data_IF_708728769213
#
_entry.id   IF_708728769213
#
_cell.length_a   1.000
_cell.length_b   1.000
_cell.length_c   1.000
_cell.angle_alpha   90.00
_cell.angle_beta   90.00
_cell.angle_gamma   90.00
#
_symmetry.space_group_name_H-M   'P 1'
#
loop_
_entity.id
_entity.type
_entity.pdbx_description
1 polymer ?
#
# COMPACT_ATOMS: atom_id res chain seq x y z
N UNK A 1 15.68 1.47 -19.41
CA UNK A 1 16.91 0.76 -18.70
C UNK A 1 17.20 -0.28 -18.11
N UNK A 2 17.97 -0.97 -18.36
CA UNK A 2 18.48 -2.30 -17.58
C UNK A 2 18.66 -2.03 -16.09
N UNK A 3 18.10 -2.27 -14.90
CA UNK A 3 18.78 -2.10 -14.01
C UNK A 3 18.88 -3.47 -13.39
N UNK A 4 20.04 -3.21 -11.84
CA UNK A 4 20.34 -4.63 -11.66
C UNK A 4 20.28 -4.27 -9.80
N UNK A 5 19.67 -5.32 -9.37
CA UNK A 5 20.02 -5.44 -8.06
C UNK A 5 20.39 -6.64 -7.63
N UNK A 6 20.97 -5.85 -6.25
CA UNK A 6 22.31 -6.81 -5.98
C UNK A 6 21.84 -6.93 -4.33
N UNK A 7 21.11 -8.20 -3.37
CA UNK A 7 21.09 -8.52 -2.14
C UNK A 7 21.73 -9.52 -1.82
N UNK A 8 22.19 -9.64 -0.50
CA UNK A 8 22.52 -10.42 0.59
C UNK A 8 21.75 -11.61 1.14
N UNK A 9 21.72 -12.69 0.61
CA UNK A 9 21.00 -13.49 1.67
C UNK A 9 21.19 -15.29 2.38
N UNK A 10 21.28 -15.28 3.51
CA UNK A 10 22.02 -16.24 4.12
C UNK A 10 23.99 -16.43 3.70
N UNK A 11 24.50 -15.11 3.66
CA UNK A 11 25.66 -14.80 3.50
C UNK A 11 26.43 -15.58 1.92
N UNK A 12 25.23 -15.68 0.98
CA UNK A 12 25.25 -15.66 -0.52
C UNK A 12 24.44 -14.04 -1.63
N UNK A 13 25.35 -14.00 -2.09
CA UNK A 13 25.06 -12.78 -2.85
C UNK A 13 24.44 -13.13 -4.28
N UNK A 14 23.60 -12.38 -4.49
CA UNK A 14 22.59 -12.74 -5.84
C UNK A 14 22.34 -11.17 -6.61
N UNK A 15 22.44 -11.39 -7.81
CA UNK A 15 22.18 -9.91 -8.59
C UNK A 15 20.75 -10.87 -9.22
N UNK A 16 20.13 -9.55 -9.48
CA UNK A 16 18.78 -9.68 -10.19
C UNK A 16 18.55 -8.60 -11.41
N UNK A 17 18.47 -9.16 -12.79
CA UNK A 17 17.91 -8.09 -13.22
C UNK A 17 16.48 -7.48 -13.21
N UNK A 18 15.98 -6.27 -12.96
CA UNK A 18 14.88 -5.81 -13.09
C UNK A 18 14.28 -4.70 -13.80
N UNK A 19 13.49 -4.73 -14.11
CA UNK A 19 12.96 -3.61 -14.75
C UNK A 19 11.89 -2.45 -14.05
N UNK A 20 12.72 -1.16 -14.33
CA UNK A 20 12.25 0.15 -13.48
C UNK A 20 11.33 0.65 -13.53
N UNK A 21 9.95 0.75 -13.43
CA UNK A 21 8.92 1.28 -13.82
C UNK A 21 8.14 2.80 -13.02
N UNK A 22 9.35 2.71 -11.87
CA UNK A 22 9.04 3.80 -11.49
C UNK A 22 9.72 3.98 -9.72
N UNK A 23 9.46 2.40 -8.71
CA UNK A 23 10.15 2.02 -7.64
C UNK A 23 12.18 2.15 -7.48
N UNK A 24 11.91 2.75 -7.10
CA UNK A 24 13.30 2.26 -6.50
C UNK A 24 13.82 0.97 -5.59
N UNK A 25 14.48 0.09 -7.27
CA UNK A 25 14.68 -1.57 -6.13
C UNK A 25 15.31 -1.81 -5.05
N UNK A 26 16.04 -0.86 -4.49
CA UNK A 26 16.79 -0.71 -3.47
C UNK A 26 15.59 -0.68 -2.00
N UNK A 27 14.35 -0.38 -1.91
CA UNK A 27 13.40 -0.26 -1.25
C UNK A 27 13.13 -1.67 -0.93
N UNK A 28 12.76 -2.39 -2.30
CA UNK A 28 12.77 -3.68 -2.51
C UNK A 28 13.47 -4.91 -1.83
N UNK A 29 14.88 -4.62 -1.86
CA UNK A 29 15.91 -5.15 -1.27
C UNK A 29 15.54 -4.89 0.21
N UNK A 30 15.64 -3.74 0.62
CA UNK A 30 15.42 -3.01 2.72
C UNK A 30 14.36 -3.94 2.74
N UNK A 31 12.86 -3.98 2.27
CA UNK A 31 11.62 -4.64 2.59
C UNK A 31 12.03 -6.12 2.77
N UNK A 32 12.88 -6.73 1.91
CA UNK A 32 12.94 -8.44 1.81
C UNK A 32 13.93 -8.65 2.94
N UNK A 33 14.75 -7.89 3.24
CA UNK A 33 16.13 -8.19 4.02
C UNK A 33 15.61 -7.67 5.73
N UNK A 34 14.94 -6.93 5.74
CA UNK A 34 14.25 -6.70 7.16
C UNK A 34 13.27 -7.83 7.49
N UNK A 35 12.74 -8.22 6.25
CA UNK A 35 11.39 -9.11 6.58
C UNK A 35 12.06 -10.89 6.90
N UNK A 36 12.70 -11.16 6.34
CA UNK A 36 14.02 -12.21 6.24
C UNK A 36 14.48 -12.02 7.93
N UNK A 37 15.13 -11.24 8.18
CA UNK A 37 15.76 -11.30 9.29
C UNK A 37 14.80 -11.53 10.41
N UNK A 38 13.42 -10.85 10.07
CA UNK A 38 12.45 -10.79 11.66
C UNK A 38 11.65 -12.13 11.76
N UNK A 39 11.60 -12.76 10.90
CA UNK A 39 11.41 -14.19 10.44
C UNK A 39 12.61 -15.65 11.20
N UNK A 40 13.89 -14.92 10.83
CA UNK A 40 14.77 -15.41 11.09
C UNK A 40 14.54 -15.04 13.00
N UNK A 41 14.75 -14.16 13.54
CA UNK A 41 14.74 -14.04 14.64
C UNK A 41 13.17 -14.57 15.68
N UNK A 42 12.29 -14.73 14.84
CA UNK A 42 11.34 -15.55 15.62
C UNK A 42 11.56 -16.93 15.59
N UNK A 43 11.97 -17.52 14.63
CA UNK A 43 12.58 -19.18 14.44
C UNK A 43 13.78 -19.38 14.91
N UNK A 44 14.79 -18.60 15.19
CA UNK A 44 15.78 -19.10 16.61
C UNK A 44 16.24 -20.31 17.31
N UNK A 45 14.65 -20.10 17.81
CA UNK A 45 14.73 -21.18 19.00
C UNK A 45 14.31 -22.62 18.41
N UNK A 46 13.41 -22.48 17.17
CA UNK A 46 13.08 -23.91 16.39
C UNK A 46 14.47 -24.37 15.52
N UNK A 47 14.59 -25.20 15.87
CA UNK A 47 16.29 -25.83 15.67
C UNK A 47 16.68 -26.63 14.43
N UNK A 48 15.58 -26.55 12.84
CA UNK A 48 15.78 -26.44 11.17
C UNK A 48 14.85 -26.20 10.90
N UNK A 49 14.41 -24.77 10.77
CA UNK A 49 13.61 -24.30 9.81
C UNK A 49 14.54 -24.36 8.39
N UNK A 50 14.44 -24.76 7.53
CA UNK A 50 14.88 -24.50 6.35
C UNK A 50 15.14 -22.76 5.78
N UNK A 51 16.14 -22.89 4.98
CA UNK A 51 16.34 -20.79 4.60
C UNK A 51 15.33 -20.49 3.36
N UNK A 52 14.92 -21.83 2.68
CA UNK A 52 14.00 -21.58 1.61
C UNK A 52 12.35 -21.41 2.33
N UNK A 53 12.18 -22.25 3.80
CA UNK A 53 11.03 -21.90 4.01
C UNK A 53 11.04 -20.26 4.82
N UNK A 54 12.38 -19.54 5.26
CA UNK A 54 12.65 -18.52 5.84
C UNK A 54 12.38 -17.47 4.69
N UNK A 55 12.29 -17.55 3.36
CA UNK A 55 12.27 -16.86 2.30
C UNK A 55 10.60 -16.57 2.31
N UNK A 56 10.08 -17.61 2.18
CA UNK A 56 8.66 -17.86 1.87
C UNK A 56 7.55 -17.42 2.77
N UNK A 57 8.36 -17.98 3.55
CA UNK A 57 7.11 -16.71 5.00
C UNK A 57 7.73 -15.49 4.94
N UNK A 58 8.58 -15.02 4.70
CA UNK A 58 9.26 -13.52 4.48
C UNK A 58 8.41 -12.99 3.28
N UNK A 59 7.93 -13.78 1.99
CA UNK A 59 7.72 -13.05 0.84
C UNK A 59 5.81 -13.31 0.94
N UNK A 60 6.02 -14.07 2.10
CA UNK A 60 4.25 -14.80 2.33
C UNK A 60 3.83 -12.77 2.91
N UNK A 61 4.50 -12.71 4.01
CA UNK A 61 4.33 -11.43 5.05
C UNK A 61 4.59 -10.17 4.11
N UNK A 62 5.34 -9.91 3.47
CA UNK A 62 5.55 -8.71 2.53
C UNK A 62 4.11 -8.98 1.73
N UNK A 63 3.51 -10.06 1.07
CA UNK A 63 2.60 -9.69 -0.03
C UNK A 63 1.04 -9.55 0.94
N UNK A 64 0.95 -10.48 2.36
CA UNK A 64 -0.32 -9.71 3.10
C UNK A 64 -0.24 -8.58 3.44
N UNK A 65 0.89 -7.76 3.97
CA UNK A 65 1.02 -6.47 4.47
C UNK A 65 0.84 -5.57 2.77
N UNK A 66 1.20 -6.14 1.95
CA UNK A 66 0.89 -5.52 0.28
C UNK A 66 -0.36 -5.39 0.54
N UNK A 67 -1.15 -6.16 0.58
CA UNK A 67 -3.11 -6.66 0.18
C UNK A 67 -3.37 -5.76 1.60
N UNK A 68 -3.05 -6.07 2.49
CA UNK A 68 -4.04 -4.75 3.62
C UNK A 68 -3.68 -3.39 3.00
N UNK A 69 -2.45 -3.18 2.79
CA UNK A 69 -2.03 -1.30 2.73
C UNK A 69 -3.12 -1.51 1.29
N UNK A 70 -3.22 -2.07 0.36
CA UNK A 70 -4.30 -1.44 -0.73
C UNK A 70 -5.65 -1.66 -0.39
N UNK A 71 -6.25 -2.51 0.18
CA UNK A 71 -7.51 -2.42 1.28
C UNK A 71 -7.90 -1.43 1.99
N UNK A 72 -7.07 -1.37 2.47
CA UNK A 72 -7.00 -0.13 3.29
C UNK A 72 -7.62 1.24 2.49
N UNK A 73 -6.47 1.68 1.63
CA UNK A 73 -6.22 2.60 0.67
C UNK A 73 -7.66 2.76 -0.22
N UNK A 74 -8.03 1.51 -0.47
CA UNK A 74 -9.20 1.36 -1.28
C UNK A 74 -10.79 1.86 -0.54
N UNK A 75 -10.65 0.94 0.91
CA UNK A 75 -11.06 1.63 2.15
C UNK A 75 -11.56 3.24 2.45
N UNK A 76 -9.89 3.87 2.31
CA UNK A 76 -10.23 5.02 2.85
C UNK A 76 -10.78 6.05 1.53
N UNK A 77 -10.09 5.88 0.37
CA UNK A 77 -10.72 5.96 -0.95
C UNK A 77 -12.47 6.43 -1.16
N UNK A 78 -12.87 5.27 -0.55
CA UNK A 78 -14.15 5.18 -0.75
C UNK A 78 -14.95 6.42 0.47
N UNK A 79 -14.46 5.84 1.45
CA UNK A 79 -15.11 6.74 2.51
C UNK A 79 -14.94 8.55 2.37
N UNK A 80 -13.78 8.83 0.92
CA UNK A 80 -13.67 10.31 1.01
C UNK A 80 -14.46 10.54 -0.15
N UNK A 81 -14.59 9.90 -1.03
CA UNK A 81 -15.58 10.09 -2.12
C UNK A 81 -17.25 9.74 -1.20
N UNK A 82 -17.71 9.11 -1.02
CA UNK A 82 -18.89 8.89 -0.15
C UNK A 82 -18.93 10.26 0.65
N UNK A 83 -18.05 10.43 1.36
CA UNK A 83 -18.04 12.23 2.36
C UNK A 83 -17.68 13.42 1.44
N UNK A 84 -17.28 13.63 0.18
CA UNK A 84 -17.16 14.57 -0.87
C UNK A 84 -18.86 14.75 -1.31
N UNK A 85 -19.64 13.73 -2.02
CA UNK A 85 -20.77 13.57 -2.60
C UNK A 85 -21.63 13.81 -1.42
N UNK A 86 -21.70 13.75 -0.27
CA UNK A 86 -22.59 13.94 0.83
C UNK A 86 -22.54 15.62 1.24
N UNK A 87 -21.25 16.23 0.96
CA UNK A 87 -20.74 17.63 1.00
C UNK A 87 -21.42 18.24 0.01
N UNK A 88 -21.32 18.07 -1.53
CA UNK A 88 -21.75 18.29 -2.96
C UNK A 88 -23.12 18.60 -2.27
N UNK A 89 -23.66 17.66 -2.49
CA UNK A 89 -25.21 17.20 -2.05
C UNK A 89 -25.94 18.63 -1.07
N UNK A 90 -25.26 18.39 -0.25
CA UNK A 90 -25.51 19.91 0.89
C UNK A 90 -25.48 21.21 0.36
N UNK A 91 -24.56 21.47 -0.48
CA UNK A 91 -24.13 22.58 -0.91
C UNK A 91 -25.46 23.09 -2.24
N UNK A 92 -25.45 22.12 -2.83
CA UNK A 92 -26.86 21.58 -3.94
C UNK A 92 -27.76 21.78 -3.08
N UNK A 93 -28.43 21.26 -2.33
CA UNK A 93 -29.88 21.84 -1.19
C UNK A 93 -29.57 23.65 -0.82
N UNK A 94 -28.28 23.68 -0.69
CA UNK A 94 -28.40 25.07 0.09
C UNK A 94 -28.51 26.50 -1.52
N UNK A 95 -28.39 25.73 -2.27
CA UNK A 95 -28.76 26.26 -3.66
C UNK A 95 -30.37 26.61 -4.20
N UNK A 96 -31.15 25.62 -3.97
CA UNK A 96 -31.85 25.86 -4.28
C UNK A 96 -33.10 26.70 -3.91
N UNK A 97 -32.84 26.86 -2.42
CA UNK A 97 -33.50 28.00 -1.84
C UNK A 97 -33.62 29.55 -1.91
N UNK A 98 -32.48 29.58 -2.57
CA UNK A 98 -32.29 31.05 -3.03
C UNK A 98 -32.94 31.23 -4.28
N UNK A 99 -33.30 30.25 -5.45
CA UNK A 99 -34.19 30.80 -6.79
C UNK A 99 -35.04 30.91 -6.63
N UNK A 100 -36.29 30.10 -5.41
CA UNK A 100 -37.56 30.32 -5.56
C UNK A 100 -37.85 31.76 -4.02
N UNK A 101 -37.17 32.54 -3.65
CA UNK A 101 -37.07 33.67 -3.09
C UNK A 101 -36.88 34.93 -3.62
N UNK A 102 -37.30 35.01 -4.83
CA UNK A 102 -37.10 36.21 -5.69
C UNK A 102 -38.17 36.69 -6.82
N UNK A 103 -39.75 36.28 -6.23
CA UNK A 103 -40.85 36.48 -6.59
C UNK A 103 -41.84 37.08 -5.93
N UNK A 104 -41.67 37.10 -5.57
CA UNK A 104 -43.73 37.38 -4.40
C UNK A 104 -42.99 38.49 -3.70
N UNK A 105 -42.65 40.08 -4.21
CA UNK A 105 -42.58 41.99 -3.70
C UNK A 105 -42.30 42.48 -4.88
N UNK A 106 -42.82 43.48 -4.99
CA UNK A 106 -44.27 43.67 -5.13
C UNK A 106 -44.44 44.27 -6.71
N UNK A 107 -46.15 44.77 -6.45
CA UNK A 107 -46.70 45.46 -7.47
C UNK A 107 -46.83 46.83 -6.96
#
# INVERSE_FOLDING_TARGET
MEDYLTITLFGQTYTFKFESDDLSGSEAVDMLLSEVKKVESQYQQSIHINKFVILMLAALNITLEKIALKNNYQHQLSKLSDRSAELIHRLDECIVPLSDSTFIETM
#
